data_IF_615578619867
#
_entry.id   IF_615578619867
#
_cell.length_a   1.000
_cell.length_b   1.000
_cell.length_c   1.000
_cell.angle_alpha   90.00
_cell.angle_beta   90.00
_cell.angle_gamma   90.00
#
_symmetry.space_group_name_H-M   'P 1'
#
loop_
_entity.id
_entity.type
_entity.pdbx_description
1 polymer ?
#
# COMPACT_ATOMS: atom_id res chain seq x y z
N UNK A 1 -0.81 -25.29 4.33
CA UNK A 1 0.30 -24.24 4.08
C UNK A 1 0.63 -23.41 2.79
N UNK A 2 0.46 -24.58 2.10
CA UNK A 2 0.69 -24.06 0.91
C UNK A 2 -0.22 -23.79 -0.92
N UNK A 3 -1.05 -22.68 -0.30
CA UNK A 3 -2.77 -22.26 -1.38
C UNK A 3 -2.74 -21.16 -1.14
N UNK A 4 -1.87 -20.55 -0.37
CA UNK A 4 -2.59 -18.88 -0.40
C UNK A 4 -1.28 -17.62 -1.03
N UNK A 5 -0.52 -18.23 -2.26
CA UNK A 5 0.10 -18.04 -2.93
C UNK A 5 -0.27 -17.74 -4.57
N UNK A 6 -1.27 -18.55 -4.64
CA UNK A 6 -1.12 -18.62 -6.05
C UNK A 6 -2.83 -17.77 -6.85
N UNK A 7 -3.44 -16.99 -5.61
CA UNK A 7 -4.58 -16.45 -6.30
C UNK A 7 -4.77 -14.67 -5.87
N UNK A 8 -3.61 -13.94 -5.65
CA UNK A 8 -3.31 -12.91 -5.88
C UNK A 8 -3.27 -12.46 -7.54
N UNK A 9 -4.19 -12.84 -8.65
CA UNK A 9 -4.27 -12.72 -10.11
C UNK A 9 -5.98 -12.23 -10.00
N UNK A 10 -6.77 -11.60 -8.94
CA UNK A 10 -8.09 -11.15 -9.06
C UNK A 10 -8.67 -10.40 -8.16
N UNK A 11 -7.83 -9.40 -7.79
CA UNK A 11 -7.61 -8.10 -7.27
C UNK A 11 -7.08 -7.39 -7.57
N UNK A 12 -7.38 -6.85 -9.35
CA UNK A 12 -7.01 -5.59 -9.80
C UNK A 12 -6.54 -4.37 -8.96
N UNK A 13 -6.09 -4.69 -7.84
CA UNK A 13 -6.02 -3.05 -7.75
C UNK A 13 -4.61 -2.47 -7.81
N UNK A 14 -4.42 -1.16 -8.41
CA UNK A 14 -3.56 -0.67 -9.00
C UNK A 14 -3.36 0.36 -7.78
N UNK A 15 -2.28 0.41 -7.34
CA UNK A 15 -1.74 1.20 -6.11
C UNK A 15 -0.54 2.26 -6.26
N UNK A 16 -1.04 3.33 -6.41
CA UNK A 16 -0.15 4.39 -6.82
C UNK A 16 0.29 5.26 -5.13
N UNK A 17 1.68 5.41 -5.16
CA UNK A 17 1.90 5.96 -3.83
C UNK A 17 2.78 7.29 -3.75
N UNK A 18 2.05 8.04 -3.20
CA UNK A 18 2.70 9.68 -2.92
C UNK A 18 3.52 9.70 -1.97
N UNK A 19 4.71 9.91 -2.36
CA UNK A 19 5.95 10.21 -1.16
C UNK A 19 6.24 11.69 -1.12
N UNK A 20 6.54 12.12 0.25
CA UNK A 20 6.92 13.96 0.09
C UNK A 20 8.51 13.71 0.94
N UNK A 21 9.03 14.78 0.46
CA UNK A 21 10.21 14.54 1.25
C UNK A 21 10.21 15.63 2.46
N UNK A 22 10.62 14.94 3.55
CA UNK A 22 10.31 15.30 4.77
C UNK A 22 11.23 16.57 5.67
N UNK A 23 12.07 15.82 5.14
CA UNK A 23 13.40 16.50 6.20
C UNK A 23 15.22 16.68 4.92
N UNK A 24 15.70 17.21 4.59
CA UNK A 24 17.13 17.52 3.97
C UNK A 24 18.76 17.21 5.02
N UNK A 25 18.78 16.19 4.88
CA UNK A 25 19.80 16.33 6.15
C UNK A 25 21.25 16.62 5.74
N UNK A 26 22.08 17.00 6.58
CA UNK A 26 23.44 18.08 6.07
C UNK A 26 24.04 16.44 5.09
N UNK A 27 24.16 17.18 4.49
CA UNK A 27 25.20 16.01 3.55
C UNK A 27 24.76 15.65 2.33
N UNK A 28 23.09 16.11 1.81
CA UNK A 28 22.31 16.15 0.31
C UNK A 28 21.76 15.00 0.85
N UNK A 29 21.51 14.27 2.12
CA UNK A 29 20.21 13.19 2.25
C UNK A 29 18.94 13.91 2.44
N UNK A 30 17.68 13.09 1.96
CA UNK A 30 16.77 13.69 1.46
C UNK A 30 16.05 12.67 2.53
N UNK A 31 14.98 12.75 3.28
CA UNK A 31 14.30 11.93 4.15
C UNK A 31 12.89 11.81 3.36
N UNK A 32 12.84 10.63 2.87
CA UNK A 32 11.06 11.01 2.03
C UNK A 32 10.07 9.66 3.05
N UNK A 33 8.95 9.87 3.02
CA UNK A 33 8.08 9.39 3.43
C UNK A 33 6.49 9.28 3.09
N UNK A 34 6.06 8.25 2.79
CA UNK A 34 4.82 7.67 2.08
C UNK A 34 3.44 8.90 2.79
N UNK A 35 2.84 9.67 2.52
CA UNK A 35 1.43 10.75 2.72
C UNK A 35 0.23 10.10 2.65
N UNK A 36 0.50 9.61 1.46
CA UNK A 36 -0.87 9.22 1.31
C UNK A 36 -0.74 7.93 0.07
N UNK A 37 -1.74 7.15 0.08
CA UNK A 37 -2.08 6.28 -1.18
C UNK A 37 -3.72 6.44 -2.14
N UNK A 38 -3.71 5.93 -3.08
CA UNK A 38 -4.68 6.13 -3.98
C UNK A 38 -4.63 4.55 -4.33
N UNK A 39 -6.02 4.38 -4.10
CA UNK A 39 -6.28 2.78 -4.52
C UNK A 39 -7.59 2.84 -5.89
N UNK A 40 -7.16 2.30 -6.38
CA UNK A 40 -8.12 1.99 -8.25
C UNK A 40 -8.31 0.09 -8.03
N UNK A 41 -9.72 0.96 -8.42
CA UNK A 41 -10.16 -0.24 -8.80
C UNK A 41 -10.22 -0.77 -10.33
N UNK A 42 -9.94 -2.33 -10.66
CA UNK A 42 -10.65 -2.10 -12.25
C UNK A 42 -12.13 -2.48 -12.24
N UNK A 43 -12.69 -1.71 -12.86
CA UNK A 43 -13.81 -1.90 -13.96
C UNK A 43 -14.24 -2.98 -14.75
N UNK A 44 -15.27 -3.85 -15.04
CA UNK A 44 -15.67 -4.57 -16.19
C UNK A 44 -14.91 -4.43 -17.20
N UNK A 45 -14.75 -3.53 -17.86
CA UNK A 45 -13.83 -2.85 -19.19
C UNK A 45 -12.65 -3.06 -19.05
N UNK A 46 -11.82 -2.80 -17.43
CA UNK A 46 -10.36 -2.53 -17.37
C UNK A 46 -10.06 -1.33 -16.78
N UNK A 47 -10.52 -0.23 -17.16
CA UNK A 47 -10.10 0.84 -16.42
C UNK A 47 -9.95 0.67 -14.94
N UNK A 48 -8.99 1.53 -14.71
CA UNK A 48 -8.71 2.21 -13.29
C UNK A 48 -9.46 2.87 -12.37
N UNK A 49 -10.28 2.40 -12.16
CA UNK A 49 -10.73 3.62 -11.10
C UNK A 49 -11.09 3.53 -9.96
N UNK A 50 -10.69 5.11 -9.25
CA UNK A 50 -10.59 5.43 -7.95
C UNK A 50 -11.58 5.12 -7.07
N UNK A 51 -10.92 4.28 -6.01
CA UNK A 51 -11.74 3.95 -5.09
C UNK A 51 -11.21 3.90 -3.46
N UNK A 52 -11.97 4.41 -2.10
CA UNK A 52 -11.44 4.21 -0.94
C UNK A 52 -12.16 2.96 -0.65
N UNK A 53 -12.87 2.47 -0.58
CA UNK A 53 -13.36 1.33 -0.46
C UNK A 53 -12.30 -0.12 -0.96
N UNK A 54 -11.88 -0.51 -0.32
CA UNK A 54 -10.85 -2.38 -0.46
C UNK A 54 -11.96 -3.12 -0.07
N UNK A 55 -12.26 -3.12 0.51
CA UNK A 55 -13.42 -3.93 0.51
C UNK A 55 -13.55 -4.58 2.17
N UNK A 56 -13.23 -5.64 2.53
CA UNK A 56 -12.90 -6.66 3.80
C UNK A 56 -11.60 -6.54 3.70
N UNK A 57 -10.14 -6.17 2.91
CA UNK A 57 -9.17 -6.05 2.69
C UNK A 57 -8.10 -5.08 3.53
N UNK A 58 -7.03 -5.48 4.57
CA UNK A 58 -6.27 -4.21 5.09
C UNK A 58 -5.15 -4.80 4.11
N UNK A 59 -4.15 -3.41 3.86
CA UNK A 59 -3.38 -3.65 3.07
C UNK A 59 -2.03 -3.03 3.58
N UNK A 60 -1.29 -3.68 4.30
CA UNK A 60 0.19 -3.53 4.44
C UNK A 60 1.44 -2.94 3.84
N UNK A 61 1.95 -1.35 4.12
CA UNK A 61 3.19 -1.24 4.01
C UNK A 61 4.46 -1.21 4.62
N UNK A 62 5.24 -1.54 3.50
CA UNK A 62 6.81 -1.29 4.39
C UNK A 62 7.64 -1.05 3.43
N UNK A 63 8.53 -0.92 3.91
CA UNK A 63 9.94 -1.27 2.48
C UNK A 63 10.07 -2.19 1.63
N UNK A 64 9.18 -3.63 1.74
CA UNK A 64 9.26 -4.81 1.52
C UNK A 64 7.77 -4.26 0.73
N UNK A 65 7.71 -5.62 -0.57
CA UNK A 65 6.53 -6.20 -1.40
C UNK A 65 5.45 -5.57 -0.33
N UNK A 66 4.19 -4.71 -1.24
CA UNK A 66 2.99 -4.57 -0.49
C UNK A 66 2.36 -5.54 -0.53
N UNK A 67 1.43 -6.01 0.68
CA UNK A 67 0.78 -7.38 0.75
C UNK A 67 -0.95 -6.54 1.08
N UNK A 68 -2.14 -7.54 1.27
CA UNK A 68 -2.90 -7.26 1.66
C UNK A 68 -3.78 -8.70 2.39
N UNK A 69 -4.68 -8.69 3.11
CA UNK A 69 -5.30 -9.62 3.80
C UNK A 69 -6.69 -9.01 4.09
N UNK A 70 -7.30 -10.23 4.37
CA UNK A 70 -8.88 -10.14 4.77
C UNK A 70 -8.65 -9.61 6.15
N UNK A 71 -10.00 -8.73 6.30
CA UNK A 71 -9.57 -8.03 8.16
C UNK A 71 -10.34 -9.23 8.85
N UNK A 72 -10.73 -9.57 8.50
CA UNK A 72 -11.39 -11.21 9.41
C UNK A 72 -10.50 -12.17 9.41
N UNK A 73 -9.15 -12.12 8.91
CA UNK A 73 -8.35 -12.95 8.85
C UNK A 73 -7.46 -12.98 10.57
N UNK A 74 -7.36 -11.74 11.18
CA UNK A 74 -6.72 -11.43 13.14
C UNK A 74 -7.96 -10.48 13.36
N UNK A 75 -7.56 -10.14 14.87
CA UNK A 75 -8.64 -10.59 16.00
C UNK A 75 -7.74 -9.01 15.42
N UNK A 76 -8.57 -7.23 15.85
CA UNK A 76 -7.62 -5.69 15.83
C UNK A 76 -7.37 -5.32 14.53
N UNK A 77 -7.63 -6.40 13.59
CA UNK A 77 -7.47 -5.78 11.96
C UNK A 77 -8.75 -5.37 11.34
N UNK A 78 -9.04 -3.85 10.95
CA UNK A 78 -10.12 -2.73 10.23
C UNK A 78 -10.32 -2.71 8.90
N UNK A 79 -10.93 -3.78 8.01
CA UNK A 79 -11.91 -3.48 6.67
C UNK A 79 -11.11 -1.93 6.18
N UNK A 80 -11.16 -2.04 5.12
CA UNK A 80 -10.83 -0.35 4.70
C UNK A 80 -9.38 0.58 5.07
N UNK A 81 -8.59 -0.71 5.82
CA UNK A 81 -7.22 0.41 6.18
C UNK A 81 -6.44 0.04 5.58
N UNK A 82 -5.36 0.78 5.73
CA UNK A 82 -4.35 1.00 5.55
C UNK A 82 -2.56 1.49 6.69
N UNK A 83 -2.49 0.41 6.83
CA UNK A 83 -0.70 -0.28 8.02
C UNK A 83 0.49 0.48 6.99
N UNK A 84 0.60 2.01 7.29
CA UNK A 84 2.18 1.96 6.74
C UNK A 84 3.00 1.93 7.69
N UNK A 85 3.98 0.69 7.55
CA UNK A 85 4.98 0.07 8.35
C UNK A 85 6.26 0.87 7.74
N UNK A 86 6.36 2.29 7.40
CA UNK A 86 7.19 2.92 6.67
C UNK A 86 8.56 3.29 7.51
N UNK A 87 9.92 3.07 7.17
CA UNK A 87 11.38 3.65 7.65
C UNK A 87 11.71 4.65 7.09
N UNK A 88 11.82 5.88 7.17
CA UNK A 88 12.57 7.19 6.76
C UNK A 88 13.55 6.66 5.07
N UNK A 89 13.08 6.43 4.27
CA UNK A 89 13.84 5.75 2.66
C UNK A 89 14.85 7.40 2.85
N UNK A 90 15.68 6.83 2.22
CA UNK A 90 16.69 7.61 2.38
C UNK A 90 17.38 7.95 0.94
N UNK A 91 17.05 9.19 0.16
CA UNK A 91 17.44 9.48 -1.20
C UNK A 91 18.81 10.33 -0.81
N UNK A 92 19.65 10.00 -1.60
CA UNK A 92 21.00 11.13 -1.99
C UNK A 92 20.58 12.11 -3.17
N UNK A 93 20.51 13.56 -2.86
CA UNK A 93 19.97 14.95 -3.97
C UNK A 93 21.40 15.31 -3.98
#
# INVERSE_FOLDING_TARGET
MYLLLRRIRRLSLGKQRYKKTTKIAKGGIARMRTKALMVFKLDDEGNAVYTQDMGDLVMFLSNSEPFCVPATSFPGLYPNYVEIIDFDELAFV
#
